data_IF_952421563697
#
_entry.id   IF_952421563697
#
_cell.length_a   1.000
_cell.length_b   1.000
_cell.length_c   1.000
_cell.angle_alpha   90.00
_cell.angle_beta   90.00
_cell.angle_gamma   90.00
#
_symmetry.space_group_name_H-M   'P 1'
#
loop_
_entity.id
_entity.type
_entity.pdbx_description
1 polymer ?
#
# COMPACT_ATOMS: atom_id res chain seq x y z
N UNK A 1 20.41 0.59 -10.07
CA UNK A 1 19.22 1.46 -10.14
C UNK A 1 18.35 0.35 -8.39
N UNK A 2 17.79 1.29 -7.78
CA UNK A 2 16.84 0.92 -6.58
C UNK A 2 15.66 1.41 -6.21
N UNK A 3 14.98 1.00 -5.03
CA UNK A 3 13.50 1.15 -5.00
C UNK A 3 13.42 1.91 -3.79
N UNK A 4 12.29 2.70 -3.59
CA UNK A 4 12.20 3.48 -2.11
C UNK A 4 10.48 3.24 -2.15
N UNK A 5 10.14 2.90 -1.46
CA UNK A 5 8.73 2.46 -1.01
C UNK A 5 8.29 3.38 0.42
N UNK A 6 7.98 4.60 0.03
CA UNK A 6 6.96 5.33 1.20
C UNK A 6 6.19 5.10 1.65
N UNK A 7 5.33 4.72 2.78
CA UNK A 7 4.35 4.28 3.27
C UNK A 7 3.60 3.34 2.18
N UNK A 8 4.42 2.01 1.95
CA UNK A 8 3.60 0.89 1.11
C UNK A 8 2.54 0.29 1.91
N UNK A 9 1.01 1.04 2.56
CA UNK A 9 0.28 0.86 2.91
C UNK A 9 -1.22 0.23 2.10
N UNK A 10 -2.08 -0.29 2.51
CA UNK A 10 -3.36 -1.06 1.69
C UNK A 10 -4.49 0.08 2.04
N UNK A 11 -4.37 0.68 0.27
CA UNK A 11 -5.99 1.38 0.24
C UNK A 11 -7.21 0.87 0.74
N UNK A 12 -7.33 -0.75 0.96
CA UNK A 12 -8.44 -1.29 0.61
C UNK A 12 -8.86 -1.29 2.11
N UNK A 13 -7.83 -1.82 3.46
CA UNK A 13 -7.37 -1.38 4.73
C UNK A 13 -8.46 -0.42 5.11
N UNK A 14 -7.53 0.98 4.59
CA UNK A 14 -7.99 2.27 4.61
C UNK A 14 -9.53 2.41 4.73
N UNK A 15 -9.68 2.21 3.00
CA UNK A 15 -11.16 2.68 3.04
C UNK A 15 -12.12 1.32 3.42
N UNK A 16 -11.41 -0.01 4.11
CA UNK A 16 -12.43 -0.86 4.78
C UNK A 16 -12.96 -0.08 6.13
N UNK A 17 -12.66 0.77 6.54
CA UNK A 17 -13.00 1.56 7.49
C UNK A 17 -14.06 2.01 7.89
N UNK A 18 -14.67 2.44 6.36
CA UNK A 18 -15.70 3.48 5.63
C UNK A 18 -16.55 2.56 6.52
N UNK A 19 -18.21 2.66 7.18
CA UNK A 19 -19.23 2.39 6.65
C UNK A 19 -19.77 2.05 5.25
N UNK A 20 -19.69 2.95 4.57
CA UNK A 20 -19.88 3.05 3.05
C UNK A 20 -19.38 1.81 1.27
N UNK A 21 -18.19 1.99 2.36
CA UNK A 21 -17.08 1.48 1.60
C UNK A 21 -18.08 -0.25 0.53
N UNK A 22 -18.18 -1.51 1.88
CA UNK A 22 -18.82 -2.15 1.79
C UNK A 22 -20.15 -2.59 0.71
N UNK A 23 -20.64 -1.38 0.80
CA UNK A 23 -21.86 -1.09 -0.22
C UNK A 23 -21.25 -0.70 -1.38
N UNK A 24 -20.73 0.22 -1.84
CA UNK A 24 -19.84 0.73 -2.75
C UNK A 24 -18.99 -0.54 -3.53
N UNK A 25 -18.40 -1.00 -2.81
CA UNK A 25 -17.82 -1.99 -3.18
C UNK A 25 -18.71 -3.50 -3.86
N UNK A 26 -19.76 -3.53 -3.47
CA UNK A 26 -20.26 -5.05 -3.81
C UNK A 26 -21.01 -3.80 -5.84
N UNK A 27 -21.28 -2.96 -5.52
CA UNK A 27 -21.86 -2.24 -6.29
C UNK A 27 -21.19 -2.26 -7.81
N UNK A 28 -19.28 -1.78 -6.92
CA UNK A 28 -18.49 -1.70 -8.25
C UNK A 28 -18.25 -3.13 -8.95
N UNK A 29 -18.31 -3.83 -8.29
CA UNK A 29 -17.96 -5.27 -8.68
C UNK A 29 -19.26 -5.90 -9.52
N UNK A 30 -20.43 -5.65 -9.22
CA UNK A 30 -21.95 -5.54 -10.32
C UNK A 30 -21.58 -5.37 -11.42
N UNK A 31 -21.26 -3.60 -11.84
CA UNK A 31 -21.09 -2.69 -12.82
C UNK A 31 -19.80 -3.66 -13.38
N UNK A 32 -18.74 -3.79 -13.16
CA UNK A 32 -17.75 -4.69 -13.66
C UNK A 32 -18.21 -6.09 -14.42
N UNK A 33 -18.84 -6.80 -13.34
CA UNK A 33 -19.64 -7.96 -14.13
C UNK A 33 -20.21 -7.46 -15.27
N UNK A 34 -21.14 -6.42 -15.49
CA UNK A 34 -22.26 -6.03 -16.54
C UNK A 34 -21.30 -5.09 -17.29
N UNK A 35 -20.00 -5.05 -17.49
CA UNK A 35 -19.16 -4.60 -18.51
C UNK A 35 -19.07 -3.28 -18.61
N UNK A 36 -19.48 -2.76 -17.41
CA UNK A 36 -19.72 -1.35 -17.40
C UNK A 36 -18.96 -0.88 -16.40
N UNK A 37 -17.53 -1.28 -15.99
CA UNK A 37 -16.45 -1.03 -15.12
C UNK A 37 -15.66 0.18 -15.47
N UNK A 38 -15.80 0.90 -16.46
CA UNK A 38 -15.28 2.34 -16.89
C UNK A 38 -16.82 3.36 -16.65
N UNK A 39 -17.48 2.84 -16.48
CA UNK A 39 -18.93 3.70 -16.07
C UNK A 39 -18.53 4.43 -14.48
N UNK A 40 -18.71 5.80 -14.25
CA UNK A 40 -18.69 6.13 -12.85
C UNK A 40 -19.72 5.62 -11.64
N UNK A 41 -19.18 5.37 -10.60
CA UNK A 41 -19.75 4.37 -9.63
C UNK A 41 -20.43 5.29 -8.82
N UNK A 42 -19.95 6.69 -8.90
CA UNK A 42 -20.58 7.63 -8.08
C UNK A 42 -19.00 8.29 -6.96
N UNK A 43 -19.27 9.13 -6.09
CA UNK A 43 -18.70 9.67 -5.03
C UNK A 43 -17.67 8.95 -3.71
N UNK A 44 -16.97 8.94 -3.93
CA UNK A 44 -16.32 7.83 -3.19
C UNK A 44 -15.95 9.02 -1.68
N UNK A 45 -16.84 8.96 -0.66
CA UNK A 45 -16.45 10.01 0.78
C UNK A 45 -15.20 9.19 1.51
N UNK A 46 -14.50 8.55 0.98
CA UNK A 46 -13.39 8.44 1.95
C UNK A 46 -12.67 8.51 0.94
N UNK A 47 -12.30 8.85 -0.50
CA UNK A 47 -11.41 10.03 -1.20
C UNK A 47 -12.14 10.90 -1.07
N UNK A 48 -12.48 11.67 -0.28
CA UNK A 48 -12.81 12.94 -0.22
C UNK A 48 -14.00 13.08 -1.24
N UNK A 49 -14.83 12.63 -1.62
CA UNK A 49 -15.70 12.89 -2.41
C UNK A 49 -15.78 13.20 -4.23
N UNK A 50 -13.92 12.14 -4.41
CA UNK A 50 -13.27 12.39 -5.49
C UNK A 50 -14.76 11.57 -6.50
N UNK A 51 -15.20 11.58 -8.32
CA UNK A 51 -15.42 10.57 -8.36
C UNK A 51 -14.68 9.54 -8.92
N UNK A 52 -15.31 8.03 -8.75
CA UNK A 52 -14.56 7.29 -9.42
C UNK A 52 -15.10 6.08 -10.49
N UNK A 53 -14.74 5.58 -10.63
CA UNK A 53 -15.11 4.44 -11.66
C UNK A 53 -15.61 3.33 -11.04
N UNK A 54 -16.82 2.52 -11.11
CA UNK A 54 -16.70 0.92 -10.94
C UNK A 54 -15.13 0.45 -10.98
N UNK A 55 -14.50 0.47 -11.95
CA UNK A 55 -13.04 -0.53 -12.08
C UNK A 55 -12.35 -0.10 -11.12
N UNK A 56 -11.88 1.07 -10.80
CA UNK A 56 -10.88 1.44 -9.97
C UNK A 56 -11.25 1.52 -8.77
N UNK A 57 -12.74 1.79 -8.40
CA UNK A 57 -13.29 1.62 -6.96
C UNK A 57 -12.90 -0.05 -6.58
N UNK A 58 -12.95 -0.85 -7.64
CA UNK A 58 -12.64 -2.87 -7.29
C UNK A 58 -11.25 -2.59 -6.91
N UNK A 59 -10.19 -2.00 -7.62
CA UNK A 59 -8.77 -1.97 -7.40
C UNK A 59 -8.53 -1.59 -6.36
N UNK A 60 -8.95 -0.93 -5.88
CA UNK A 60 -8.79 -0.19 -4.66
C UNK A 60 -9.07 -1.14 -2.83
N UNK A 61 -10.30 -0.82 -3.41
CA UNK A 61 -11.37 -1.35 -2.06
C UNK A 61 -11.84 -2.75 -2.26
N UNK A 62 -11.44 -4.15 -3.63
CA UNK A 62 -11.89 -5.35 -3.11
C UNK A 62 -10.65 -5.81 -2.56
N UNK A 63 -10.82 -7.35 -2.30
CA UNK A 63 -9.86 -8.40 -2.07
C UNK A 63 -8.98 -8.94 -3.22
N UNK A 64 -7.90 -8.34 -3.62
CA UNK A 64 -7.56 -8.85 -4.86
C UNK A 64 -7.42 -8.07 -5.90
N UNK A 65 -8.14 -7.53 -5.91
CA UNK A 65 -8.20 -6.02 -6.52
C UNK A 65 -6.92 -5.93 -7.31
N UNK A 66 -6.46 -5.45 -8.40
CA UNK A 66 -5.26 -4.74 -8.71
C UNK A 66 -3.80 -4.21 -7.82
N UNK A 67 -4.90 -3.33 -7.21
CA UNK A 67 -3.78 -2.64 -6.34
C UNK A 67 -4.07 -2.89 -4.74
N UNK A 68 -4.38 -4.44 -4.55
CA UNK A 68 -4.13 -4.81 -3.02
C UNK A 68 -2.56 -5.22 -2.79
N UNK A 69 -1.99 -4.62 -3.02
CA UNK A 69 -0.19 -5.34 -2.59
C UNK A 69 0.12 -4.98 -1.15
N UNK A 70 -0.36 -4.64 -0.94
CA UNK A 70 0.39 -4.43 0.95
C UNK A 70 -0.82 -4.63 2.03
N UNK A 71 -1.78 -5.04 1.63
CA UNK A 71 -2.50 -5.14 2.30
C UNK A 71 -2.28 -6.44 3.82
N UNK A 72 -2.42 -6.33 5.40
CA UNK A 72 -2.14 -7.39 6.42
C UNK A 72 -2.31 -8.13 6.23
N UNK A 73 -3.18 -8.93 5.37
CA UNK A 73 -3.87 -10.42 5.73
C UNK A 73 -3.50 -11.06 4.37
N UNK A 74 -2.62 -10.26 3.99
CA UNK A 74 -2.14 -11.14 2.57
C UNK A 74 -1.13 -12.52 2.99
N UNK A 75 -1.36 -13.52 2.67
CA UNK A 75 -0.48 -14.64 3.14
C UNK A 75 1.19 -14.43 2.80
N UNK A 76 2.22 -14.62 3.03
CA UNK A 76 3.45 -14.59 2.70
C UNK A 76 3.69 -15.05 1.14
N UNK A 77 2.78 -15.98 0.54
CA UNK A 77 3.01 -16.78 -0.95
C UNK A 77 2.73 -15.37 -1.73
N UNK A 78 0.93 -14.72 -1.16
CA UNK A 78 0.82 -13.38 -2.47
C UNK A 78 1.56 -12.48 -1.62
N UNK A 79 2.30 -11.91 -1.14
CA UNK A 79 2.92 -11.05 -0.94
C UNK A 79 4.42 -11.39 -1.76
N UNK A 80 4.90 -12.07 -1.60
CA UNK A 80 5.94 -13.12 -2.59
C UNK A 80 5.83 -12.90 -4.31
N UNK A 81 4.89 -13.08 -4.60
CA UNK A 81 4.37 -12.89 -5.92
C UNK A 81 4.15 -11.52 -6.09
N UNK A 82 3.14 -10.41 -5.46
CA UNK A 82 3.08 -9.24 -5.83
C UNK A 82 4.29 -8.64 -5.91
N UNK A 83 5.14 -8.68 -4.81
CA UNK A 83 6.37 -8.25 -5.09
C UNK A 83 8.05 -8.97 -5.45
N UNK A 84 7.60 -9.60 -6.62
CA UNK A 84 8.49 -9.95 -7.08
C UNK A 84 9.29 -9.35 -7.90
N UNK A 85 8.68 -8.23 -8.48
CA UNK A 85 9.59 -7.22 -8.81
C UNK A 85 10.35 -6.48 -8.30
N UNK A 86 9.77 -6.30 -7.06
CA UNK A 86 11.01 -5.92 -6.15
C UNK A 86 12.16 -6.70 -6.11
N UNK A 87 12.46 -8.16 -5.67
CA UNK A 87 12.95 -9.08 -5.65
C UNK A 87 14.22 -8.61 -5.96
N UNK A 88 14.24 -8.16 -7.52
CA UNK A 88 15.36 -8.02 -8.46
C UNK A 88 16.24 -6.76 -8.14
N UNK A 89 15.80 -5.65 -6.92
CA UNK A 89 16.52 -4.66 -6.64
C UNK A 89 16.53 -4.30 -5.79
N UNK A 90 17.39 -3.57 -5.50
CA UNK A 90 17.83 -3.24 -3.64
C UNK A 90 16.80 -2.42 -3.59
N UNK A 91 16.17 -2.63 -2.50
CA UNK A 91 14.52 -1.77 -2.09
C UNK A 91 14.84 -1.27 -0.58
N UNK A 92 14.34 -0.10 -0.43
CA UNK A 92 13.58 -0.12 0.93
C UNK A 92 12.08 0.63 1.01
N UNK A 93 11.71 0.08 2.50
CA UNK A 93 10.16 -0.08 2.64
C UNK A 93 9.99 0.95 3.79
N UNK A 94 9.60 1.84 3.77
CA UNK A 94 9.93 3.14 4.73
C UNK A 94 8.44 3.24 5.67
N UNK A 95 8.17 2.80 6.17
CA UNK A 95 7.13 3.15 6.98
C UNK A 95 6.57 4.24 8.49
N UNK A 96 5.57 4.48 8.65
CA UNK A 96 5.11 5.23 9.25
C UNK A 96 4.08 4.36 10.80
N UNK A 97 5.03 4.24 11.62
CA UNK A 97 4.40 3.11 12.72
C UNK A 97 3.15 3.84 13.33
N UNK A 98 2.38 5.02 13.06
CA UNK A 98 1.29 5.74 13.56
C UNK A 98 0.30 6.54 12.15
N UNK A 99 0.85 5.24 10.92
CA UNK A 99 -0.45 5.55 9.66
C UNK A 99 -1.41 5.49 10.26
N UNK A 100 -2.51 6.11 9.44
CA UNK A 100 -4.04 6.36 9.38
C UNK A 100 -4.18 5.63 8.82
N UNK A 101 -3.74 5.04 7.90
CA UNK A 101 -4.08 3.34 6.60
C UNK A 101 -4.67 2.16 7.49
N UNK A 102 -3.96 1.85 8.61
CA UNK A 102 -3.50 0.51 8.95
C UNK A 102 -4.94 0.52 9.97
N UNK A 103 -5.38 -0.93 9.72
CA UNK A 103 -6.61 -1.69 10.64
C UNK A 103 -6.13 -1.91 12.15
N UNK A 104 -7.12 -0.92 12.90
CA UNK A 104 -6.77 -0.96 14.47
C UNK A 104 -5.61 -2.23 14.74
N UNK A 105 -4.82 -2.24 15.52
CA UNK A 105 -3.63 -3.17 16.26
C UNK A 105 -2.89 -3.44 15.24
N UNK A 106 -2.64 -3.35 14.08
CA UNK A 106 -1.76 -3.41 13.06
C UNK A 106 -0.46 -3.72 13.49
N UNK A 107 0.21 -4.81 13.30
CA UNK A 107 1.59 -4.99 14.16
C UNK A 107 2.54 -4.42 12.79
N UNK A 108 3.47 -3.31 12.66
CA UNK A 108 3.69 -2.53 11.82
C UNK A 108 5.40 -2.88 11.50
N UNK A 109 5.30 -3.21 12.07
CA UNK A 109 6.94 -3.67 12.42
C UNK A 109 6.91 -5.01 11.73
N UNK A 110 6.30 -6.20 12.23
CA UNK A 110 5.92 -7.21 11.60
C UNK A 110 5.50 -7.30 10.31
N UNK A 111 4.05 -6.66 9.92
CA UNK A 111 4.44 -6.38 8.89
C UNK A 111 5.19 -5.83 7.72
N UNK A 112 6.29 -4.73 8.18
CA UNK A 112 7.21 -4.35 7.42
C UNK A 112 8.21 -5.83 7.55
N UNK A 113 8.58 -6.27 8.04
CA UNK A 113 9.43 -7.78 7.90
C UNK A 113 8.91 -8.89 7.00
N UNK A 114 7.27 -8.77 6.48
CA UNK A 114 6.88 -9.88 5.82
C UNK A 114 6.80 -9.29 4.13
N UNK A 115 6.41 -7.95 4.12
CA UNK A 115 6.91 -7.14 3.39
C UNK A 115 8.59 -6.91 2.44
N UNK A 116 9.37 -7.20 3.17
CA UNK A 116 10.69 -6.98 3.12
C UNK A 116 11.13 -8.39 2.99
N UNK A 117 10.77 -9.43 3.88
CA UNK A 117 11.04 -10.22 3.31
C UNK A 117 10.51 -11.13 1.92
N UNK A 118 9.71 -10.97 1.45
CA UNK A 118 9.01 -11.08 0.16
C UNK A 118 9.23 -10.22 -0.89
N UNK A 119 9.89 -8.72 -0.87
CA UNK A 119 10.77 -8.43 -2.00
C UNK A 119 12.21 -8.36 -1.76
N UNK A 120 12.38 -9.82 -1.47
CA UNK A 120 13.78 -10.31 -1.27
C UNK A 120 15.02 -9.75 -0.49
N UNK A 121 16.10 -10.22 -0.48
CA UNK A 121 17.29 -10.09 0.12
C UNK A 121 18.23 -9.16 0.32
N UNK A 122 18.07 -8.13 -0.43
CA UNK A 122 18.65 -6.78 -0.51
C UNK A 122 17.42 -5.59 -0.33
N UNK A 123 16.26 -6.29 0.36
CA UNK A 123 15.38 -4.93 0.84
C UNK A 123 15.55 -4.55 2.28
N UNK A 124 15.49 -3.30 2.29
CA UNK A 124 15.66 -3.01 3.95
C UNK A 124 13.78 -2.60 4.70
N UNK A 125 14.05 -2.83 5.69
CA UNK A 125 13.11 -2.15 6.05
C UNK A 125 13.34 -0.86 7.26
N UNK A 126 12.64 0.06 7.51
CA UNK A 126 12.73 1.29 8.08
C UNK A 126 11.47 1.66 8.67
N UNK A 127 11.42 1.82 9.85
CA UNK A 127 10.27 2.23 10.44
C UNK A 127 10.12 3.47 11.25
N UNK A 128 9.36 4.22 11.37
CA UNK A 128 9.54 6.12 11.68
C UNK A 128 8.53 6.27 12.53
N UNK A 129 8.55 7.03 13.73
CA UNK A 129 7.09 7.27 15.18
C UNK A 129 6.34 8.33 13.70
N UNK A 130 6.00 8.39 12.99
CA UNK A 130 5.21 9.19 11.93
C UNK A 130 4.00 8.62 11.50
N UNK A 131 3.11 9.54 10.96
CA UNK A 131 2.13 9.33 9.84
C UNK A 131 2.02 9.23 8.56
N UNK A 132 1.40 8.86 8.26
CA UNK A 132 0.79 8.02 6.50
C UNK A 132 1.96 9.10 5.66
N UNK A 133 2.01 10.62 5.74
CA UNK A 133 2.87 11.49 5.34
C UNK A 133 4.59 11.59 6.00
N UNK A 134 4.61 11.10 7.45
CA UNK A 134 5.76 11.50 8.20
C UNK A 134 5.96 12.77 8.08
N UNK A 135 5.08 13.77 8.53
CA UNK A 135 4.60 14.92 8.79
C UNK A 135 5.84 15.33 9.79
N UNK A 136 6.77 16.48 9.50
CA UNK A 136 7.41 16.87 10.95
C UNK A 136 8.96 15.62 11.18
N UNK A 137 8.79 14.56 10.17
CA UNK A 137 10.06 13.65 9.64
C UNK A 137 11.37 13.85 8.96
N UNK A 138 11.09 15.48 8.45
CA UNK A 138 11.26 15.36 6.76
C UNK A 138 12.57 15.12 6.69
N UNK A 139 13.94 15.18 8.05
CA UNK A 139 14.71 15.44 7.75
C UNK A 139 15.50 13.65 8.19
N UNK A 140 14.57 13.10 8.85
CA UNK A 140 15.12 11.79 9.31
C UNK A 140 14.65 11.06 8.00
N UNK A 141 13.63 11.10 6.93
CA UNK A 141 13.06 11.11 6.00
C UNK A 141 14.04 10.70 4.86
N UNK A 142 14.94 12.38 4.55
CA UNK A 142 16.23 12.70 3.88
C UNK A 142 17.75 11.45 4.17
N UNK A 143 17.91 11.20 6.14
CA UNK A 143 19.04 10.52 6.45
C UNK A 143 18.26 9.50 5.82
N UNK A 144 17.37 8.63 6.04
CA UNK A 144 17.10 7.39 5.46
C UNK A 144 17.19 6.98 4.15
N UNK A 145 16.77 7.82 3.05
CA UNK A 145 16.73 7.61 2.10
C UNK A 145 18.53 7.80 1.35
N UNK A 146 18.90 8.94 1.56
CA UNK A 146 20.26 9.43 1.56
C UNK A 146 21.13 8.06 1.97
N UNK A 147 21.08 7.71 3.05
CA UNK A 147 21.90 6.26 3.59
C UNK A 147 21.19 5.13 2.54
N UNK A 148 20.63 4.74 2.28
CA UNK A 148 19.84 3.70 1.33
C UNK A 148 20.66 3.90 0.26
N UNK A 149 20.62 5.13 -0.64
CA UNK A 149 21.12 5.73 -1.86
C UNK A 149 22.46 5.61 -2.16
N UNK A 150 23.48 5.28 -1.11
CA UNK A 150 24.87 5.81 -0.37
C UNK A 150 25.04 4.04 -0.35
N UNK A 151 24.21 3.56 -0.08
CA UNK A 151 24.53 1.86 0.14
C UNK A 151 24.29 0.89 -1.42
N UNK A 152 24.40 1.50 -1.95
CA UNK A 152 23.68 0.82 -3.53
C UNK A 152 24.86 0.59 -4.10
N UNK A 153 25.38 -0.74 -4.73
CA UNK A 153 26.47 -0.58 -5.42
C UNK A 153 26.43 0.37 -6.80
N UNK A 154 27.79 1.10 -6.74
CA UNK A 154 28.69 1.60 -7.48
C UNK A 154 28.09 0.69 -8.66
N UNK A 155 27.68 1.10 -10.28
CA UNK A 155 27.74 0.58 -11.83
C UNK A 155 28.80 0.73 -12.59
#
# INVERSE_FOLDING_TARGET
MGLVLQAPVSDREFLGKQQSTAALAQRAQRMVEEGRGEDLLGRADALGGTPITARRFVALACGGGDDDMFSSDLSDAQLRELLKGAASVPSLFLLGAQDECYPAGCDVEGLGRRLVAAAGSSAQLKVLDGDHCLKGLENEVVEVVSDFLLSLPIQ
#
